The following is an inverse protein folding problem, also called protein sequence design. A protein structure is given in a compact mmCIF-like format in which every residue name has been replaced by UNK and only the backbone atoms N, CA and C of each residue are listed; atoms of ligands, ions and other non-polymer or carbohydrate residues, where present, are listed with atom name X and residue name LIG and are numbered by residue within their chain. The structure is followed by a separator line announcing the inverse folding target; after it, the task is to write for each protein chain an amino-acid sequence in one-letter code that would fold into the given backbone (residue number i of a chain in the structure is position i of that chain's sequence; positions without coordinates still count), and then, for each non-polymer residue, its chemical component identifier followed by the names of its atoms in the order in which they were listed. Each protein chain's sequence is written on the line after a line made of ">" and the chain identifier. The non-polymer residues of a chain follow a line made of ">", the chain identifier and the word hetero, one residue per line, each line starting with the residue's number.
data_IF_985740338973
#
_entry.id   IF_985740338973
#
_cell.length_a   1.000
_cell.length_b   1.000
_cell.length_c   1.000
_cell.angle_alpha   90.00
_cell.angle_beta   90.00
_cell.angle_gamma   90.00
#
_symmetry.space_group_name_H-M   'P 1'
#
loop_
_entity.id
_entity.type
_entity.pdbx_description
1 polymer ?
#
# COMPACT_ATOMS: atom_id res chain seq x y z
N UNK A 1 4.77 17.91 -3.27
CA UNK A 1 5.41 18.82 -4.11
C UNK A 1 6.75 20.10 -3.15
N UNK A 2 7.15 20.32 -3.05
CA UNK A 2 8.20 20.88 -2.58
C UNK A 2 7.69 22.53 -2.98
N UNK A 3 6.95 23.60 -2.55
CA UNK A 3 6.90 24.62 -2.75
C UNK A 3 7.76 25.60 -1.26
N UNK A 4 8.05 26.77 -2.28
CA UNK A 4 8.19 27.70 -1.34
C UNK A 4 7.46 29.19 -1.63
N UNK A 5 7.47 30.31 -1.13
CA UNK A 5 7.46 31.57 -1.71
C UNK A 5 7.76 31.86 -3.16
N UNK A 6 8.65 31.15 -3.88
CA UNK A 6 9.68 31.97 -5.27
C UNK A 6 9.81 30.97 -5.96
N UNK A 7 9.28 29.52 -5.24
CA UNK A 7 9.57 28.52 -6.58
C UNK A 7 8.86 27.27 -6.11
N UNK A 8 8.56 26.26 -7.50
CA UNK A 8 7.92 25.19 -6.75
C UNK A 8 9.00 24.04 -7.40
N UNK A 9 8.82 22.69 -6.38
CA UNK A 9 10.18 21.73 -7.12
C UNK A 9 8.83 20.48 -7.66
N UNK A 10 8.90 20.18 -8.74
CA UNK A 10 8.61 18.64 -9.28
C UNK A 10 9.60 17.53 -8.59
N UNK A 11 9.53 16.71 -8.28
CA UNK A 11 9.60 15.49 -8.10
C UNK A 11 9.77 14.12 -7.60
N UNK A 12 10.07 13.08 -8.68
CA UNK A 12 9.95 12.02 -8.60
C UNK A 12 10.76 11.22 -8.11
N UNK A 13 10.82 9.91 -7.55
CA UNK A 13 11.35 9.08 -6.66
C UNK A 13 10.99 7.54 -6.99
N UNK A 14 12.28 6.80 -7.46
CA UNK A 14 12.42 5.67 -8.33
C UNK A 14 13.14 4.92 -7.16
N UNK A 15 12.41 3.37 -6.56
CA UNK A 15 13.65 3.07 -5.83
C UNK A 15 13.98 1.74 -6.88
N UNK A 16 14.94 1.78 -6.68
CA UNK A 16 16.21 0.96 -7.40
C UNK A 16 15.99 -0.46 -6.83
N UNK A 17 16.06 -1.51 -7.81
CA UNK A 17 16.54 -2.86 -7.29
C UNK A 17 18.17 -2.88 -7.74
N UNK A 18 19.14 -4.12 -7.33
CA UNK A 18 20.14 -3.89 -6.90
C UNK A 18 20.70 -3.66 -9.30
N UNK A 19 20.00 -4.36 -9.88
CA UNK A 19 19.89 -4.11 -11.41
C UNK A 19 19.92 -2.85 -11.76
N UNK A 20 18.91 -2.53 -11.05
CA UNK A 20 18.69 -0.50 -11.59
C UNK A 20 19.49 0.21 -11.33
N UNK A 21 19.79 -0.47 -9.95
CA UNK A 21 21.23 0.94 -9.29
C UNK A 21 22.55 0.70 -10.68
N UNK A 22 22.72 -0.46 -10.85
CA UNK A 22 23.42 -1.00 -12.41
C UNK A 22 23.04 0.11 -13.89
N UNK A 23 21.63 0.28 -13.58
CA UNK A 23 21.06 0.68 -15.04
C UNK A 23 20.31 2.22 -14.75
N UNK A 24 20.73 3.36 -13.35
CA UNK A 24 20.20 4.55 -13.50
C UNK A 24 20.21 5.41 -14.79
N UNK A 25 21.25 5.52 -16.13
CA UNK A 25 20.95 6.47 -16.64
C UNK A 25 20.00 5.87 -17.60
N UNK A 26 19.73 4.79 -17.97
CA UNK A 26 18.68 3.63 -19.04
C UNK A 26 17.46 4.19 -18.10
N UNK A 27 17.37 3.96 -16.94
CA UNK A 27 16.25 4.49 -15.96
C UNK A 27 15.50 5.85 -16.18
N UNK A 28 16.39 6.73 -16.36
CA UNK A 28 16.07 8.37 -16.27
C UNK A 28 15.96 8.29 -18.02
N UNK A 29 16.39 7.59 -18.90
CA UNK A 29 16.36 7.50 -20.47
C UNK A 29 14.52 7.59 -20.69
N UNK A 30 14.29 6.34 -19.72
CA UNK A 30 12.91 5.60 -19.92
C UNK A 30 11.74 6.82 -19.34
N UNK A 31 12.13 7.36 -18.16
CA UNK A 31 11.68 8.98 -17.78
C UNK A 31 11.33 10.32 -18.47
N UNK A 32 12.11 10.50 -19.73
CA UNK A 32 12.24 11.14 -20.81
C UNK A 32 11.35 10.89 -22.17
N UNK A 33 11.74 9.45 -22.19
CA UNK A 33 10.54 9.01 -23.21
C UNK A 33 9.46 9.21 -22.81
N UNK A 34 9.24 8.80 -21.96
CA UNK A 34 7.77 9.13 -21.46
C UNK A 34 7.09 10.44 -21.39
N UNK A 35 8.51 11.21 -20.74
CA UNK A 35 8.15 12.94 -21.39
C UNK A 35 8.00 13.14 -22.81
N UNK A 36 8.38 12.59 -23.54
CA UNK A 36 8.27 12.64 -25.33
C UNK A 36 7.18 12.14 -25.88
N UNK A 37 6.82 11.21 -25.58
CA UNK A 37 5.54 10.74 -25.24
C UNK A 37 4.25 12.03 -25.24
N UNK A 38 4.49 12.07 -23.78
CA UNK A 38 2.71 13.44 -23.31
C UNK A 38 3.61 14.80 -24.06
N UNK A 39 4.18 14.72 -25.08
CA UNK A 39 4.76 16.39 -25.77
C UNK A 39 4.00 15.71 -26.99
N UNK A 40 4.18 14.50 -27.25
CA UNK A 40 3.67 14.12 -29.15
C UNK A 40 2.21 13.94 -29.08
N UNK A 41 1.69 13.69 -27.82
CA UNK A 41 0.57 13.50 -27.05
C UNK A 41 -0.34 15.22 -27.29
N UNK A 42 -1.67 15.57 -27.59
CA UNK A 42 -2.46 16.76 -27.05
C UNK A 42 -2.27 16.22 -25.48
N UNK A 43 -2.33 16.97 -24.45
CA UNK A 43 -2.89 16.79 -23.30
C UNK A 43 -4.32 16.17 -23.31
N UNK A 44 -4.58 15.29 -22.30
CA UNK A 44 -6.17 14.64 -22.42
C UNK A 44 -7.08 15.32 -22.18
N UNK A 45 -8.17 15.88 -22.14
CA UNK A 45 -9.42 16.31 -21.95
C UNK A 45 -9.91 15.54 -21.25
N UNK A 46 -10.13 14.38 -21.31
CA UNK A 46 -11.25 13.08 -20.93
C UNK A 46 -10.37 13.03 -19.44
N UNK A 47 -8.66 13.05 -19.22
CA UNK A 47 -7.88 12.89 -18.04
C UNK A 47 -8.08 13.56 -16.86
N UNK A 48 -8.40 15.05 -17.47
CA UNK A 48 -8.42 15.87 -16.58
C UNK A 48 -10.36 16.19 -16.19
N UNK A 49 -11.49 15.88 -16.88
CA UNK A 49 -12.27 15.38 -16.63
C UNK A 49 -12.36 14.52 -15.33
N UNK A 50 -11.87 13.25 -15.88
CA UNK A 50 -12.16 12.20 -14.38
C UNK A 50 -11.12 12.98 -13.01
N UNK A 51 -10.20 13.50 -12.98
CA UNK A 51 -9.83 14.30 -11.86
C UNK A 51 -10.31 15.37 -11.41
N UNK A 52 -11.32 16.23 -12.31
CA UNK A 52 -12.63 16.90 -11.97
C UNK A 52 -13.60 16.38 -11.19
N UNK A 53 -14.32 15.08 -12.44
CA UNK A 53 -15.54 14.06 -11.50
C UNK A 53 -14.72 14.25 -9.76
N UNK A 54 -13.86 13.09 -10.01
CA UNK A 54 -12.83 12.72 -8.43
C UNK A 54 -13.04 13.92 -7.42
N UNK A 55 -12.11 14.72 -8.01
CA UNK A 55 -12.72 15.82 -7.04
C UNK A 55 -13.62 16.43 -6.06
N UNK A 56 -14.46 16.54 -7.19
CA UNK A 56 -16.01 17.15 -6.73
C UNK A 56 -16.56 15.99 -6.34
N UNK A 57 -16.53 14.86 -6.40
CA UNK A 57 -16.92 13.45 -5.69
C UNK A 57 -16.89 13.66 -4.82
N UNK A 58 -15.34 13.96 -4.59
CA UNK A 58 -14.42 13.87 -2.83
C UNK A 58 -14.99 14.68 -2.00
N UNK A 59 -15.10 15.95 -2.36
CA UNK A 59 -16.04 16.90 -2.07
C UNK A 59 -17.00 16.64 -1.20
N UNK A 60 -17.88 16.48 -2.27
CA UNK A 60 -19.21 16.18 -1.70
C UNK A 60 -19.81 15.44 -0.76
N UNK A 61 -18.93 14.57 -0.97
CA UNK A 61 -19.07 13.07 0.10
C UNK A 61 -17.82 13.16 0.99
N UNK A 62 -17.43 14.40 1.47
CA UNK A 62 -15.93 14.36 2.88
C UNK A 62 -16.49 13.38 3.78
N UNK A 63 -15.21 12.72 4.32
CA UNK A 63 -15.80 12.27 5.96
C UNK A 63 -15.40 12.91 6.98
N UNK A 64 -16.16 13.25 8.16
CA UNK A 64 -15.81 14.12 9.26
C UNK A 64 -14.15 13.99 9.65
N UNK A 65 -13.34 14.79 9.40
CA UNK A 65 -12.19 14.41 10.18
C UNK A 65 -11.82 14.82 12.06
N UNK A 66 -10.90 14.53 12.16
CA UNK A 66 -10.48 15.29 13.38
C UNK A 66 -10.23 16.82 13.77
N UNK A 67 -10.86 17.39 14.04
CA UNK A 67 -11.18 18.96 14.40
C UNK A 67 -9.70 19.67 14.15
N UNK A 68 -8.91 19.03 15.23
CA UNK A 68 -7.41 20.03 15.01
C UNK A 68 -6.69 19.56 13.81
N UNK A 69 -6.58 18.51 13.10
CA UNK A 69 -6.25 18.37 11.54
C UNK A 69 -7.13 19.16 10.58
N UNK A 70 -8.26 19.26 10.90
CA UNK A 70 -9.37 19.88 9.65
C UNK A 70 -9.09 21.57 10.07
N UNK A 71 -8.58 21.88 11.47
CA UNK A 71 -8.44 23.28 11.44
C UNK A 71 -7.26 23.83 11.27
N UNK A 72 -5.97 22.87 11.20
CA UNK A 72 -4.78 22.98 10.85
C UNK A 72 -4.95 23.46 8.86
N UNK A 73 -5.45 22.52 8.24
CA UNK A 73 -5.34 22.56 7.41
C UNK A 73 -6.22 24.02 6.88
N UNK A 74 -7.65 24.29 7.48
CA UNK A 74 -7.96 25.06 6.91
C UNK A 74 -7.68 26.47 6.96
N UNK A 75 -6.49 26.57 8.34
CA UNK A 75 -5.63 27.29 8.38
C UNK A 75 -4.30 27.77 7.55
N UNK A 76 -3.71 26.70 7.28
CA UNK A 76 -2.99 26.26 6.10
C UNK A 76 -3.72 27.13 4.75
N UNK A 77 -4.69 26.72 4.00
CA UNK A 77 -5.46 27.01 2.61
C UNK A 77 -5.72 28.19 2.89
N UNK A 78 -5.82 28.85 4.38
CA UNK A 78 -6.35 30.86 4.45
C UNK A 78 -4.77 31.70 3.56
N UNK A 79 -3.71 30.66 3.14
CA UNK A 79 -2.64 31.64 3.01
C UNK A 79 -2.49 31.44 0.94
N UNK A 80 -3.47 30.50 0.98
CA UNK A 80 -3.29 29.69 -0.57
C UNK A 80 -4.38 30.35 -1.91
N UNK A 81 -5.44 30.55 -0.54
CA UNK A 81 -6.69 30.33 -1.62
C UNK A 81 -7.63 31.36 -0.80
N UNK A 82 -8.73 32.10 -1.17
CA UNK A 82 -9.55 32.85 -0.85
C UNK A 82 -10.35 32.54 0.21
N UNK A 83 -10.97 33.54 1.31
CA UNK A 83 -11.30 32.63 2.51
C UNK A 83 -12.83 31.67 1.89
N UNK A 84 -13.14 32.16 0.97
CA UNK A 84 -14.61 31.62 0.50
C UNK A 84 -14.15 30.42 -0.29
N UNK A 85 -12.92 29.95 -0.42
CA UNK A 85 -12.40 28.71 -1.15
C UNK A 85 -11.41 27.77 -0.55
N UNK A 86 -11.18 27.97 1.04
CA UNK A 86 -10.29 27.45 1.68
C UNK A 86 -10.58 25.91 2.30
N UNK A 87 -12.21 25.63 1.66
CA UNK A 87 -12.59 24.10 2.31
C UNK A 87 -12.82 23.69 0.22
N UNK A 88 -13.22 23.84 -0.32
CA UNK A 88 -13.21 23.87 -1.99
C UNK A 88 -11.86 23.69 -2.01
N UNK A 89 -10.77 24.73 -1.95
CA UNK A 89 -9.37 24.92 -3.05
C UNK A 89 -8.57 23.61 -3.23
N UNK A 90 -8.91 22.75 -2.30
CA UNK A 90 -7.90 21.60 -2.58
C UNK A 90 -8.68 20.53 -3.50
N UNK A 91 -9.98 19.96 -3.40
CA UNK A 91 -10.71 19.18 -4.60
C UNK A 91 -10.90 20.07 -6.06
N UNK A 92 -10.41 21.67 -6.39
CA UNK A 92 -10.91 22.01 -7.11
C UNK A 92 -10.24 21.86 -8.99
N UNK A 93 -10.66 21.05 -9.61
CA UNK A 93 -10.24 21.53 -10.74
C UNK A 93 -11.07 21.89 -11.69
N UNK A 94 -11.22 23.30 -11.73
CA UNK A 94 -12.34 24.00 -12.69
C UNK A 94 -11.69 24.51 -13.58
N UNK A 95 -10.58 24.73 -14.21
CA UNK A 95 -10.07 25.57 -15.98
C UNK A 95 -9.36 24.35 -16.54
N UNK A 96 -9.61 23.32 -17.58
CA UNK A 96 -9.05 22.93 -18.50
C UNK A 96 -8.13 23.85 -19.18
N UNK A 97 -6.70 24.13 -18.91
CA UNK A 97 -5.79 24.92 -19.86
C UNK A 97 -4.69 23.84 -20.40
N UNK A 98 -5.22 23.50 -21.64
CA UNK A 98 -4.05 22.86 -22.58
C UNK A 98 -2.83 23.55 -22.71
N UNK A 99 -2.84 25.02 -22.99
CA UNK A 99 -1.53 25.79 -23.13
C UNK A 99 -0.71 26.06 -22.11
N UNK A 100 -1.23 25.78 -20.38
CA UNK A 100 -0.55 25.82 -19.42
C UNK A 100 -0.05 24.40 -19.28
N UNK A 101 -0.43 23.02 -19.65
CA UNK A 101 0.17 21.96 -19.63
C UNK A 101 1.37 21.90 -20.43
N UNK A 102 1.05 22.32 -21.62
CA UNK A 102 2.25 22.48 -22.52
C UNK A 102 3.58 23.14 -22.32
N UNK A 103 3.26 24.39 -21.52
CA UNK A 103 3.83 25.25 -20.99
C UNK A 103 4.60 24.59 -19.50
N UNK A 104 4.13 24.10 -19.00
CA UNK A 104 4.59 22.99 -17.69
C UNK A 104 5.28 22.21 -18.16
N UNK A 105 5.17 21.16 -19.42
CA UNK A 105 5.65 19.83 -19.52
C UNK A 105 7.25 20.43 -20.23
N UNK A 106 7.41 21.76 -21.15
CA UNK A 106 8.55 22.74 -21.49
C UNK A 106 9.70 23.09 -20.51
N UNK A 107 8.78 22.55 -18.90
CA UNK A 107 10.13 22.80 -18.00
C UNK A 107 10.94 21.63 -17.57
N UNK A 108 10.39 20.37 -18.08
CA UNK A 108 10.76 19.09 -17.77
C UNK A 108 12.26 18.38 -18.97
N UNK A 109 12.67 19.43 -18.77
CA UNK A 109 13.87 19.16 -19.29
C UNK A 109 15.55 18.78 -19.42
N UNK A 110 16.17 17.96 -19.43
CA UNK A 110 17.50 17.72 -19.48
C UNK A 110 18.07 18.79 -18.76
N UNK A 111 18.15 20.03 -19.01
CA UNK A 111 19.10 21.21 -18.19
C UNK A 111 18.18 21.71 -17.04
N UNK A 112 17.29 21.25 -16.79
CA UNK A 112 16.48 21.75 -15.51
C UNK A 112 16.38 20.66 -14.43
N UNK A 113 16.61 19.25 -14.78
CA UNK A 113 17.01 18.20 -13.92
C UNK A 113 17.73 18.23 -12.81
N UNK A 114 17.83 17.66 -11.85
CA UNK A 114 18.69 17.22 -10.75
C UNK A 114 18.54 16.04 -10.70
N UNK A 115 19.60 15.16 -10.41
CA UNK A 115 19.21 13.38 -9.77
C UNK A 115 19.94 13.27 -8.18
N UNK A 116 19.27 13.09 -7.75
CA UNK A 116 20.07 12.33 -6.36
C UNK A 116 19.97 11.23 -6.12
N UNK A 117 20.67 10.38 -6.04
CA UNK A 117 20.93 9.04 -5.92
C UNK A 117 22.05 8.32 -4.60
N UNK A 118 20.93 7.81 -3.79
CA UNK A 118 21.13 7.02 -2.90
C UNK A 118 21.70 5.77 -2.52
N UNK A 119 22.25 5.76 -2.42
CA UNK A 119 23.12 4.25 -2.08
C UNK A 119 24.24 4.19 -1.29
N UNK A 120 24.04 2.45 -0.45
CA UNK A 120 25.02 2.38 0.02
C UNK A 120 26.56 1.94 -0.65
N UNK A 121 26.50 1.36 -1.75
CA UNK A 121 27.54 0.83 -2.79
C UNK A 121 28.34 2.45 -3.58
N UNK A 122 28.25 3.57 -2.49
CA UNK A 122 29.15 4.66 -3.17
C UNK A 122 30.29 4.38 -2.69
N UNK A 123 31.14 4.64 -4.11
CA UNK A 123 32.87 4.01 -4.13
C UNK A 123 33.29 5.75 -3.69
N UNK A 124 34.31 5.23 -2.51
CA UNK A 124 35.05 6.39 -2.11
C UNK A 124 36.18 6.98 -3.07
N UNK A 125 35.30 7.87 -3.88
CA UNK A 125 36.41 8.71 -4.66
C UNK A 125 37.07 9.75 -3.14
N UNK A 126 38.17 10.27 -3.92
CA UNK A 126 38.75 11.51 -3.11
C UNK A 126 38.19 13.05 -2.56
N UNK A 127 37.10 12.93 -2.97
CA UNK A 127 36.07 14.07 -3.29
C UNK A 127 34.71 14.17 -2.15
N UNK A 128 34.64 13.18 -1.52
CA UNK A 128 33.47 13.25 -0.65
C UNK A 128 33.10 14.34 0.43
N UNK A 129 32.47 14.94 0.39
CA UNK A 129 31.88 15.95 1.01
C UNK A 129 30.65 15.43 1.96
N UNK A 130 30.79 16.71 3.13
CA UNK A 130 29.73 16.16 4.09
C UNK A 130 28.96 17.68 4.33
N UNK A 131 27.44 17.04 4.46
CA UNK A 131 26.47 17.64 4.66
C UNK A 131 26.69 18.65 6.10
N UNK A 132 26.52 19.65 6.53
CA UNK A 132 27.06 20.11 7.88
C UNK A 132 26.52 19.86 9.11
N UNK A 133 24.84 20.00 9.31
CA UNK A 133 24.05 19.11 9.97
C UNK A 133 24.06 17.52 10.04
N UNK A 134 24.19 16.48 9.58
CA UNK A 134 23.36 15.66 9.46
C UNK A 134 24.60 14.98 9.52
N UNK A 135 26.43 15.16 8.62
CA UNK A 135 26.76 14.83 7.85
C UNK A 135 26.98 13.64 7.61
N UNK A 136 25.86 13.34 6.74
CA UNK A 136 25.90 13.06 5.49
C UNK A 136 26.43 13.32 4.47
N UNK A 137 27.05 12.26 3.91
CA UNK A 137 27.92 11.94 3.01
C UNK A 137 27.77 11.57 1.71
N UNK A 138 28.34 13.00 0.36
CA UNK A 138 27.58 12.62 -1.00
C UNK A 138 29.03 13.12 -1.66
N UNK A 139 28.89 12.84 -2.69
CA UNK A 139 29.59 13.80 -3.65
C UNK A 139 28.72 14.45 -5.08
N UNK A 140 29.06 15.45 -5.72
CA UNK A 140 28.17 15.86 -6.56
C UNK A 140 29.18 16.13 -7.66
N UNK A 141 28.59 15.24 -8.99
CA UNK A 141 28.81 15.54 -10.34
C UNK A 141 28.39 15.78 -11.44
N UNK A 142 28.98 16.46 -12.73
CA UNK A 142 28.13 16.69 -13.89
C UNK A 142 28.14 15.84 -14.41
N UNK A 143 26.42 15.74 -15.46
CA UNK A 143 25.94 14.63 -15.81
C UNK A 143 27.25 14.58 -17.15
N UNK A 144 27.13 13.53 -17.67
CA UNK A 144 27.86 13.91 -19.21
C UNK A 144 27.57 14.69 -20.19
N UNK A 145 27.93 15.47 -21.18
CA UNK A 145 27.42 15.95 -22.26
C UNK A 145 26.53 14.72 -22.75
N UNK A 146 26.87 13.82 -22.96
CA UNK A 146 26.26 12.75 -24.30
C UNK A 146 24.86 12.03 -23.76
N UNK A 147 24.70 11.93 -22.44
CA UNK A 147 23.63 11.90 -21.74
C UNK A 147 22.33 12.56 -21.89
N UNK A 148 23.30 13.88 -21.96
CA UNK A 148 22.18 14.82 -21.64
C UNK A 148 21.31 15.40 -23.21
N UNK A 149 22.35 14.92 -23.85
CA UNK A 149 21.72 15.18 -25.53
C UNK A 149 20.77 13.69 -25.36
N UNK A 150 21.32 12.73 -25.40
CA UNK A 150 20.60 11.77 -25.26
C UNK A 150 18.79 11.62 -24.67
N UNK A 151 19.43 11.99 -23.70
CA UNK A 151 17.91 12.53 -23.48
C UNK A 151 16.78 13.48 -23.59
N UNK A 152 17.33 14.79 -24.40
CA UNK A 152 16.66 15.93 -24.57
C UNK A 152 15.96 15.31 -26.08
N UNK A 153 16.38 14.50 -26.99
CA UNK A 153 15.48 14.06 -27.73
C UNK A 153 15.91 12.35 -27.82
N UNK A 154 15.30 11.81 -27.25
CA UNK A 154 15.20 10.68 -26.88
C UNK A 154 14.86 9.79 -28.37
N UNK A 155 15.76 8.66 -28.92
CA UNK A 155 15.54 8.51 -30.70
C UNK A 155 14.22 8.17 -30.96
N UNK A 156 13.71 7.11 -30.02
CA UNK A 156 12.34 6.27 -30.25
C UNK A 156 11.76 5.92 -28.22
N UNK A 157 10.66 6.20 -28.72
CA UNK A 157 9.85 5.73 -27.44
C UNK A 157 9.54 3.95 -27.34
N UNK A 158 9.56 4.01 -26.08
CA UNK A 158 9.53 2.14 -25.77
C UNK A 158 7.65 1.97 -26.11
N UNK A 159 8.01 0.73 -27.14
CA UNK A 159 6.40 0.30 -27.33
C UNK A 159 5.79 -0.14 -26.11
N UNK A 160 6.25 -0.14 -24.87
CA UNK A 160 5.73 -0.79 -23.66
C UNK A 160 4.99 0.62 -22.86
N UNK A 161 5.56 2.04 -23.25
CA UNK A 161 4.83 3.22 -22.73
C UNK A 161 3.64 3.71 -23.31
N UNK A 162 2.08 3.97 -22.50
CA UNK A 162 1.61 4.56 -22.97
C UNK A 162 0.86 5.58 -22.29
N UNK A 163 -0.04 5.74 -22.53
CA UNK A 163 -1.23 7.14 -21.55
C UNK A 163 -1.86 5.48 -21.09
N UNK A 164 -2.52 6.07 -19.66
CA UNK A 164 -3.48 5.17 -19.11
C UNK A 164 -5.12 4.94 -19.85
N UNK A 165 -5.39 3.91 -19.51
CA UNK A 165 -6.26 3.41 -19.93
C UNK A 165 -7.55 4.39 -19.08
N UNK A 166 -8.91 4.43 -19.43
CA UNK A 166 -9.73 5.14 -19.07
C UNK A 166 -10.25 3.88 -17.51
N UNK A 167 -10.70 4.83 -16.12
CA UNK A 167 -10.70 4.12 -15.23
C UNK A 167 -12.01 3.37 -14.96
N UNK A 168 -12.19 2.44 -14.95
CA UNK A 168 -13.38 1.92 -14.83
C UNK A 168 -14.12 1.61 -13.48
N UNK A 169 -13.16 2.27 -12.29
CA UNK A 169 -13.47 2.56 -10.64
C UNK A 169 -14.32 3.78 -10.40
N UNK A 170 -13.99 4.55 -11.14
CA UNK A 170 -15.08 5.57 -11.15
C UNK A 170 -16.53 5.46 -10.42
N UNK A 171 -17.17 5.49 -9.62
CA UNK A 171 -18.43 5.03 -9.00
C UNK A 171 -19.38 6.09 -9.93
N UNK A 172 -20.77 5.51 -10.10
CA UNK A 172 -21.50 6.30 -10.58
C UNK A 172 -22.96 6.33 -9.80
N UNK A 173 -23.01 5.73 -8.94
CA UNK A 173 -24.42 5.31 -8.00
C UNK A 173 -24.17 6.00 -6.62
N UNK A 174 -24.53 6.47 -6.24
CA UNK A 174 -24.06 7.34 -4.79
C UNK A 174 -25.54 6.91 -4.01
N UNK A 175 -26.54 6.66 -4.54
CA UNK A 175 -27.70 6.57 -3.74
C UNK A 175 -27.70 5.69 -2.34
N UNK A 176 -28.15 6.36 -1.23
CA UNK A 176 -28.24 6.10 0.15
C UNK A 176 -29.28 5.02 0.40
N UNK A 177 -28.54 3.57 0.29
CA UNK A 177 -29.09 2.51 1.15
C UNK A 177 -30.25 2.41 1.87
N UNK A 178 -29.56 3.19 3.05
CA UNK A 178 -30.11 3.52 4.22
C UNK A 178 -31.74 4.39 3.69
N UNK A 179 -32.04 4.95 3.00
CA UNK A 179 -33.44 5.55 2.50
C UNK A 179 -34.61 4.34 2.49
N UNK A 180 -34.04 3.60 1.17
CA UNK A 180 -34.60 2.57 0.55
C UNK A 180 -35.34 1.66 1.31
N UNK A 181 -34.32 0.89 2.74
CA UNK A 181 -34.34 0.47 3.34
C UNK A 181 -35.57 0.71 4.33
N UNK A 182 -37.10 -0.03 3.72
CA UNK A 182 -38.21 0.20 4.60
C UNK A 182 -37.96 -1.20 6.29
N UNK A 183 -36.99 -0.49 7.18
CA UNK A 183 -36.51 -1.48 8.42
C UNK A 183 -37.41 -1.69 8.96
N UNK A 184 -37.94 -2.87 9.33
CA UNK A 184 -38.80 -3.46 9.80
C UNK A 184 -38.07 -4.09 11.12
N UNK A 185 -36.94 -3.73 10.95
CA UNK A 185 -35.73 -4.22 12.35
C UNK A 185 -35.08 -2.98 12.87
N UNK A 186 -35.22 -3.04 13.99
CA UNK A 186 -34.77 -2.13 14.94
C UNK A 186 -33.42 -1.53 15.12
N UNK A 187 -33.01 -0.24 15.08
CA UNK A 187 -31.62 0.14 15.63
C UNK A 187 -30.92 -0.97 16.20
N UNK A 188 -29.92 -1.75 15.56
CA UNK A 188 -29.21 -2.74 16.61
C UNK A 188 -27.93 -1.66 16.40
N UNK A 189 -27.33 -1.22 17.59
CA UNK A 189 -26.48 -0.62 17.79
C UNK A 189 -24.70 -1.58 17.09
N UNK A 190 -25.08 -2.66 17.33
CA UNK A 190 -23.65 -3.66 16.81
C UNK A 190 -24.27 -4.26 15.86
N UNK A 191 -22.91 -4.75 14.70
CA UNK A 191 -23.22 -6.07 13.78
C UNK A 191 -23.53 -7.07 13.99
N UNK A 192 -24.70 -7.96 13.22
CA UNK A 192 -25.13 -8.99 13.50
C UNK A 192 -24.39 -9.82 12.24
N UNK A 193 -24.48 -11.15 12.76
CA UNK A 193 -24.16 -12.64 11.89
C UNK A 193 -25.56 -12.72 10.80
N UNK A 194 -25.10 -12.28 9.42
CA UNK A 194 -25.80 -12.84 8.87
C UNK A 194 -25.61 -14.39 7.75
N UNK A 195 -24.21 -14.68 8.19
CA UNK A 195 -23.57 -16.05 7.41
C UNK A 195 -22.79 -16.41 8.45
N UNK A 196 -23.03 -18.13 9.07
CA UNK A 196 -22.09 -18.46 9.47
C UNK A 196 -22.21 -19.73 9.30
N UNK A 197 -21.17 -20.31 8.99
CA UNK A 197 -20.94 -21.55 7.95
C UNK A 197 -19.27 -22.18 7.92
N UNK A 198 -19.27 -23.48 7.75
CA UNK A 198 -18.12 -24.04 8.37
C UNK A 198 -16.55 -23.32 7.74
N UNK A 199 -16.94 -22.61 6.02
CA UNK A 199 -16.12 -22.00 5.19
C UNK A 199 -16.11 -20.29 5.73
N UNK A 200 -17.16 -19.90 6.19
CA UNK A 200 -17.34 -18.54 6.46
C UNK A 200 -17.93 -17.97 7.36
N UNK A 201 -17.96 -16.90 8.08
CA UNK A 201 -18.61 -15.96 9.06
C UNK A 201 -18.77 -14.74 8.05
N UNK A 202 -19.73 -13.86 8.28
CA UNK A 202 -20.14 -12.67 7.73
C UNK A 202 -20.89 -11.93 8.97
N UNK A 203 -20.29 -11.00 9.14
CA UNK A 203 -20.93 -9.52 10.20
C UNK A 203 -21.77 -8.45 9.36
N UNK A 204 -22.55 -8.04 9.33
CA UNK A 204 -23.13 -7.01 8.68
C UNK A 204 -23.95 -6.04 9.69
N UNK A 205 -23.50 -4.08 9.12
CA UNK A 205 -24.39 -3.36 9.74
C UNK A 205 -24.68 -2.42 8.51
N UNK A 206 -26.02 -1.93 8.30
CA UNK A 206 -26.41 -0.87 7.17
C UNK A 206 -26.17 0.57 8.15
N UNK A 207 -25.01 1.35 7.65
CA UNK A 207 -24.94 2.19 8.13
C UNK A 207 -25.95 2.79 8.07
N UNK A 208 -26.66 3.92 9.26
CA UNK A 208 -27.77 4.90 9.55
C UNK A 208 -27.62 6.25 10.05
N UNK A 209 -26.19 6.03 10.06
CA UNK A 209 -25.47 7.31 11.02
C UNK A 209 -25.13 8.33 10.07
N UNK A 210 -23.73 8.07 9.24
CA UNK A 210 -23.22 8.84 8.23
C UNK A 210 -23.75 9.44 7.21
N UNK A 211 -24.83 8.22 6.19
CA UNK A 211 -25.38 8.31 5.24
C UNK A 211 -24.94 8.92 3.76
N UNK A 212 -23.31 8.35 3.93
CA UNK A 212 -22.42 8.42 3.06
C UNK A 212 -22.31 7.30 1.72
N UNK A 213 -22.17 7.69 0.92
CA UNK A 213 -22.64 6.50 -0.02
C UNK A 213 -20.99 5.35 -0.56
N UNK A 214 -20.56 5.07 0.93
CA UNK A 214 -19.59 4.23 1.43
C UNK A 214 -19.88 3.55 2.24
N UNK A 215 -18.81 2.17 1.94
CA UNK A 215 -18.46 1.25 2.52
C UNK A 215 -17.00 0.89 2.85
N UNK A 216 -17.07 -0.04 4.37
CA UNK A 216 -16.03 -0.83 4.70
C UNK A 216 -16.08 -2.45 4.31
N UNK A 217 -15.63 -3.12 3.89
CA UNK A 217 -15.54 -5.05 3.25
C UNK A 217 -14.18 -5.18 4.41
N UNK A 218 -14.35 -5.94 5.73
CA UNK A 218 -12.83 -6.52 6.00
C UNK A 218 -12.85 -7.86 6.11
N UNK A 219 -12.11 -8.23 5.96
CA UNK A 219 -11.88 -10.37 5.71
C UNK A 219 -10.62 -10.42 6.83
N UNK A 220 -10.63 -11.26 7.38
CA UNK A 220 -9.91 -11.90 7.57
C UNK A 220 -9.51 -13.49 7.21
N UNK A 221 -8.80 -13.76 6.42
CA UNK A 221 -8.81 -15.62 5.81
C UNK A 221 -7.80 -16.07 6.59
N UNK A 222 -8.10 -16.76 7.39
CA UNK A 222 -7.26 -18.27 7.21
C UNK A 222 -6.06 -18.98 7.32
N UNK A 223 -5.30 -18.50 6.35
CA UNK A 223 -4.48 -19.84 5.58
C UNK A 223 -4.19 -21.13 6.18
N UNK A 224 -4.09 -22.53 5.60
CA UNK A 224 -3.89 -23.52 5.73
C UNK A 224 -2.51 -23.67 6.43
N UNK A 225 -1.98 -23.64 7.45
CA UNK A 225 -0.48 -24.13 8.43
C UNK A 225 0.56 -22.76 7.87
N UNK A 226 -0.54 -21.64 7.54
CA UNK A 226 0.86 -20.07 6.93
C UNK A 226 1.74 -19.57 7.82
N UNK A 227 1.67 -19.70 9.33
CA UNK A 227 2.26 -19.59 10.32
C UNK A 227 2.58 -20.81 11.40
N UNK A 228 2.43 -21.84 10.69
CA UNK A 228 3.22 -23.39 11.75
C UNK A 228 4.54 -23.57 11.81
N UNK A 229 4.95 -23.03 10.64
CA UNK A 229 6.62 -23.31 10.55
C UNK A 229 7.36 -21.82 10.57
N UNK A 230 8.67 -21.65 10.86
CA UNK A 230 9.56 -20.50 10.35
C UNK A 230 9.81 -20.47 9.06
N UNK A 231 9.62 -21.92 8.22
CA UNK A 231 9.60 -21.75 7.12
C UNK A 231 8.27 -21.13 5.89
N UNK A 232 7.07 -21.98 6.67
CA UNK A 232 6.00 -21.58 6.24
C UNK A 232 5.68 -19.30 6.19
N UNK A 233 5.75 -19.36 7.97
CA UNK A 233 5.69 -18.14 7.61
C UNK A 233 6.19 -17.28 6.25
N UNK A 234 7.72 -17.47 6.20
CA UNK A 234 8.07 -17.08 5.47
C UNK A 234 7.78 -17.07 3.99
N UNK A 235 7.29 -18.44 3.35
CA UNK A 235 6.92 -18.38 1.95
C UNK A 235 5.88 -18.22 2.26
N UNK A 236 4.52 -18.01 3.29
CA UNK A 236 3.30 -17.02 2.76
C UNK A 236 3.59 -15.23 3.00
N UNK A 237 4.76 -14.86 3.50
CA UNK A 237 5.38 -13.87 3.49
C UNK A 237 5.44 -13.37 1.65
N UNK A 238 6.38 -13.99 1.97
CA UNK A 238 6.71 -13.58 0.11
C UNK A 238 5.29 -14.04 -1.30
N UNK A 239 4.55 -14.92 -0.61
CA UNK A 239 3.63 -14.77 -1.37
C UNK A 239 2.45 -13.41 -1.73
N UNK A 240 2.33 -13.16 -0.30
CA UNK A 240 1.36 -12.24 -0.08
C UNK A 240 2.34 -10.77 -0.80
N UNK A 241 3.52 -10.71 -0.54
CA UNK A 241 4.32 -9.64 -0.82
C UNK A 241 4.22 -9.85 -2.60
N UNK A 242 3.98 -10.53 -3.26
CA UNK A 242 4.26 -11.25 -4.76
C UNK A 242 2.99 -11.07 -5.24
N UNK A 243 2.01 -11.21 -4.17
CA UNK A 243 0.60 -11.16 -4.92
C UNK A 243 0.24 -9.61 -4.67
N UNK A 244 0.29 -9.00 -3.70
CA UNK A 244 0.57 -7.24 -4.12
C UNK A 244 1.18 -6.68 -5.51
N UNK A 245 2.42 -7.00 -5.46
CA UNK A 245 3.18 -6.76 -6.59
C UNK A 245 2.39 -6.72 -7.55
N UNK A 246 1.64 -8.28 -7.98
CA UNK A 246 0.81 -8.45 -9.24
C UNK A 246 -0.63 -7.72 -9.25
N UNK A 247 -0.98 -7.41 -7.69
CA UNK A 247 -2.14 -6.29 -7.53
C UNK A 247 -1.77 -4.92 -7.86
N UNK A 248 -0.90 -4.65 -7.90
CA UNK A 248 -0.61 -3.07 -7.61
C UNK A 248 -1.12 -1.73 -8.89
N UNK A 249 -1.23 -2.66 -10.02
CA UNK A 249 -1.99 -1.89 -11.51
C UNK A 249 -3.39 -1.62 -10.68
N UNK A 250 -4.01 -2.80 -10.61
CA UNK A 250 -5.33 -2.32 -10.86
C UNK A 250 -5.69 -1.57 -8.72
N UNK A 251 -4.84 -2.04 -7.99
CA UNK A 251 -5.51 -1.20 -6.74
C UNK A 251 -5.36 0.25 -7.08
N UNK A 252 -3.90 0.48 -7.68
CA UNK A 252 -3.66 2.05 -8.15
C UNK A 252 -4.88 2.79 -8.86
N UNK A 253 -5.10 2.27 -10.23
CA UNK A 253 -6.75 2.85 -10.34
C UNK A 253 -8.03 2.60 -10.29
N UNK A 254 -8.08 1.82 -8.75
CA UNK A 254 -9.10 1.78 -7.74
C UNK A 254 -8.86 3.08 -6.35
N UNK A 255 -7.66 3.17 -6.74
CA UNK A 255 -7.07 4.36 -5.52
C UNK A 255 -7.17 5.76 -5.83
N UNK A 256 -7.18 5.46 -7.20
CA UNK A 256 -7.54 7.12 -7.99
C UNK A 256 -8.97 7.30 -7.92
N UNK A 257 -9.94 6.52 -7.93
CA UNK A 257 -11.21 6.35 -7.97
C UNK A 257 -11.41 6.41 -6.18
N UNK A 258 -10.77 6.67 -5.22
CA UNK A 258 -11.11 6.75 -4.08
C UNK A 258 -11.96 5.29 -3.38
N UNK A 259 -11.10 4.21 -4.12
CA UNK A 259 -11.55 2.58 -3.46
C UNK A 259 -10.34 2.42 -2.87
N UNK A 260 -9.86 2.49 -1.68
CA UNK A 260 -8.85 2.07 -1.52
C UNK A 260 -8.95 0.55 -0.79
N UNK A 261 -7.76 -0.19 -0.64
CA UNK A 261 -7.89 -1.49 0.19
C UNK A 261 -6.15 -1.89 0.59
N UNK A 262 -6.28 -2.49 1.33
CA UNK A 262 -5.11 -3.39 2.42
C UNK A 262 -5.08 -4.53 2.29
N UNK A 263 -3.77 -5.08 1.89
CA UNK A 263 -3.90 -6.69 2.15
C UNK A 263 -2.06 -6.53 3.32
N UNK A 264 -2.53 -7.26 4.09
CA UNK A 264 -1.69 -7.00 5.42
C UNK A 264 -1.39 -8.86 5.99
N UNK A 265 -0.48 -9.35 6.73
CA UNK A 265 -0.40 -10.70 7.23
C UNK A 265 -0.41 -10.97 9.00
N UNK A 266 -1.39 -11.30 9.06
CA UNK A 266 -1.42 -11.27 11.25
C UNK A 266 -0.92 -12.78 11.12
N UNK A 267 0.13 -13.39 11.77
CA UNK A 267 0.14 -14.69 12.10
C UNK A 267 -0.37 -15.61 10.74
N UNK A 268 -1.14 -16.68 10.78
CA UNK A 268 -1.36 -17.16 9.55
C UNK A 268 -2.84 -16.58 8.53
N UNK A 269 -2.95 -15.74 8.81
CA UNK A 269 -4.27 -14.55 8.92
C UNK A 269 -3.98 -13.72 7.87
N UNK A 270 -4.33 -13.73 6.41
CA UNK A 270 -4.68 -12.54 5.78
C UNK A 270 -5.80 -11.45 5.69
N UNK A 271 -5.38 -10.34 5.97
CA UNK A 271 -6.29 -9.47 6.55
C UNK A 271 -6.46 -8.62 4.78
N UNK A 272 -7.39 -8.70 4.42
CA UNK A 272 -7.85 -7.88 3.20
C UNK A 272 -8.76 -7.01 3.72
N UNK A 273 -9.16 -6.32 3.15
CA UNK A 273 -9.85 -4.63 3.65
C UNK A 273 -10.00 -4.12 2.12
N UNK A 274 -11.47 -3.56 1.42
CA UNK A 274 -11.97 -2.60 0.86
C UNK A 274 -12.64 -1.80 1.06
N UNK A 275 -12.61 -0.50 0.96
CA UNK A 275 -13.39 0.85 1.26
C UNK A 275 -13.30 1.87 0.84
N UNK A 276 -14.17 2.25 0.31
CA UNK A 276 -14.61 3.89 -0.04
C UNK A 276 -15.77 3.39 -0.61
N UNK A 277 -16.17 4.50 -2.15
CA UNK A 277 -17.33 4.19 -2.30
C UNK A 277 -17.69 3.03 -2.81
N UNK A 278 -19.51 2.85 -2.26
CA UNK A 278 -19.45 1.26 -2.39
C UNK A 278 -20.23 0.50 -3.51
N UNK A 279 -20.14 1.49 -4.64
CA UNK A 279 -20.46 0.84 -6.31
C UNK A 279 -20.23 0.08 -6.88
N UNK A 280 -18.56 0.40 -6.75
CA UNK A 280 -17.73 -0.22 -6.92
C UNK A 280 -16.64 -1.48 -6.63
N UNK A 281 -16.84 -1.83 -4.72
CA UNK A 281 -16.17 -2.29 -4.07
C UNK A 281 -16.66 -4.05 -4.34
N UNK A 282 -17.80 -4.41 -4.97
CA UNK A 282 -17.83 -5.92 -5.47
C UNK A 282 -17.21 -6.32 -6.51
N UNK A 283 -17.06 -5.26 -7.32
CA UNK A 283 -15.90 -5.52 -8.55
C UNK A 283 -14.83 -5.27 -8.81
N UNK A 284 -14.29 -4.57 -7.45
CA UNK A 284 -12.80 -4.81 -7.26
C UNK A 284 -12.49 -6.25 -6.46
N UNK A 285 -13.40 -6.11 -5.16
CA UNK A 285 -12.97 -7.61 -4.67
C UNK A 285 -12.91 -8.28 -5.84
N UNK A 286 -14.05 -8.77 -6.82
CA UNK A 286 -13.94 -9.82 -7.79
C UNK A 286 -12.51 -10.13 -8.44
N UNK A 287 -12.16 -8.73 -9.07
CA UNK A 287 -10.74 -8.54 -10.07
C UNK A 287 -9.72 -9.13 -8.87
N UNK A 288 -9.68 -8.77 -7.57
CA UNK A 288 -8.50 -9.00 -6.55
C UNK A 288 -8.53 -10.29 -6.60
N UNK A 289 -9.80 -10.92 -6.10
CA UNK A 289 -9.40 -12.87 -5.95
C UNK A 289 -9.46 -13.70 -6.96
N UNK A 290 -10.27 -12.90 -8.39
CA UNK A 290 -9.47 -13.38 -9.51
C UNK A 290 -8.12 -13.76 -10.03
N UNK A 291 -7.31 -12.31 -9.18
CA UNK A 291 -5.39 -12.48 -9.81
C UNK A 291 -5.08 -13.21 -8.73
N UNK A 292 -5.96 -13.67 -7.26
CA UNK A 292 -5.45 -14.63 -6.62
C UNK A 292 -5.57 -15.93 -7.10
N UNK A 293 -6.51 -16.18 -7.18
CA UNK A 293 -6.57 -17.64 -7.78
C UNK A 293 -6.11 -18.70 -8.68
N UNK A 294 -5.87 -17.78 -9.94
CA UNK A 294 -5.08 -17.77 -10.81
C UNK A 294 -3.22 -17.20 -10.74
N UNK A 295 -2.74 -16.70 -9.87
CA UNK A 295 -1.27 -16.49 -9.08
C UNK A 295 -0.31 -17.31 -9.06
N UNK A 296 0.65 -16.57 -10.10
CA UNK A 296 1.69 -17.85 -10.55
C UNK A 296 3.12 -17.41 -9.93
N UNK A 297 3.57 -17.20 -9.27
CA UNK A 297 5.14 -16.97 -8.89
C UNK A 297 5.55 -16.65 -10.10
N UNK A 298 6.78 -15.41 -10.63
CA UNK A 298 7.34 -15.57 -11.54
C UNK A 298 9.04 -15.04 -10.83
N UNK A 299 9.66 -15.49 -11.83
CA UNK A 299 11.33 -15.66 -11.54
C UNK A 299 11.82 -14.64 -11.21
N UNK A 300 11.63 -13.67 -11.80
CA UNK A 300 11.94 -11.69 -12.03
C UNK A 300 11.97 -11.33 -10.80
N UNK A 301 10.09 -11.16 -10.84
CA UNK A 301 9.47 -10.75 -9.73
C UNK A 301 9.80 -11.40 -8.35
N UNK A 302 9.82 -12.43 -8.14
CA UNK A 302 10.43 -13.32 -6.79
C UNK A 302 11.98 -13.02 -6.20
N UNK A 303 13.08 -12.93 -7.56
CA UNK A 303 14.30 -11.94 -7.34
C UNK A 303 14.12 -10.83 -6.62
N UNK A 304 13.10 -10.03 -7.07
CA UNK A 304 13.26 -8.84 -6.74
C UNK A 304 12.28 -8.40 -5.40
N UNK A 305 11.94 -9.35 -4.70
CA UNK A 305 10.55 -9.24 -3.98
C UNK A 305 10.89 -9.82 -2.69
N UNK A 306 12.18 -10.90 -3.30
CA UNK A 306 13.13 -11.32 -2.13
C UNK A 306 14.15 -10.55 -1.41
N UNK A 307 14.74 -9.96 -2.55
CA UNK A 307 15.38 -9.06 -2.50
C UNK A 307 15.52 -7.72 -1.30
N UNK A 308 14.18 -7.04 -1.77
CA UNK A 308 13.34 -5.85 -1.02
C UNK A 308 13.35 -6.95 0.54
N UNK A 309 12.86 -8.23 0.68
CA UNK A 309 12.11 -8.52 2.15
C UNK A 309 13.49 -8.54 3.04
N UNK A 310 14.62 -9.39 2.03
CA UNK A 310 15.96 -9.39 3.07
C UNK A 310 16.58 -8.04 3.88
N UNK A 311 16.22 -7.04 2.68
CA UNK A 311 16.87 -5.69 2.99
C UNK A 311 15.72 -5.70 4.47
N UNK A 312 15.10 -5.03 3.95
CA UNK A 312 13.78 -5.02 4.90
C UNK A 312 13.83 -6.17 6.77
N UNK A 313 14.49 -7.17 6.20
CA UNK A 313 14.55 -8.05 7.52
C UNK A 313 16.08 -7.64 8.05
N UNK A 314 16.64 -6.89 7.48
CA UNK A 314 18.25 -6.81 7.77
C UNK A 314 18.47 -4.84 8.72
N UNK A 315 17.08 -4.56 7.95
CA UNK A 315 16.34 -2.97 8.73
C UNK A 315 15.81 -3.32 9.88
N UNK A 316 15.39 -4.30 9.85
CA UNK A 316 14.31 -4.11 10.93
C UNK A 316 15.33 -4.31 12.37
N UNK A 317 14.80 -3.99 13.87
CA UNK A 317 15.32 -2.91 14.80
C UNK A 317 16.53 -2.33 14.33
N UNK A 318 16.51 -1.53 14.12
CA UNK A 318 17.66 -0.46 13.47
C UNK A 318 17.29 0.96 14.64
N UNK A 319 16.00 0.69 15.26
CA UNK A 319 15.61 2.03 15.98
C UNK A 319 15.47 1.21 17.59
N UNK A 320 15.97 2.04 18.80
CA UNK A 320 15.66 1.78 20.16
C UNK A 320 14.40 1.38 20.30
N UNK A 321 13.20 2.35 19.80
CA UNK A 321 11.81 2.49 20.45
C UNK A 321 11.48 1.07 19.78
N UNK A 322 11.39 0.75 18.34
CA UNK A 322 10.81 -0.71 17.49
C UNK A 322 11.41 -1.69 18.44
N UNK A 323 12.99 -1.88 18.71
CA UNK A 323 13.55 -2.58 18.85
C UNK A 323 13.36 -3.50 20.40
N UNK A 324 12.92 -2.50 21.36
CA UNK A 324 12.18 -2.56 22.42
C UNK A 324 11.03 -3.12 22.66
N UNK A 325 10.03 -2.65 22.08
CA UNK A 325 8.65 -3.38 21.48
C UNK A 325 9.25 -5.03 21.24
N UNK A 326 9.95 -5.11 19.95
CA UNK A 326 10.18 -6.33 19.28
C UNK A 326 10.58 -7.47 20.62
N UNK A 327 11.57 -6.97 21.17
CA UNK A 327 11.74 -7.98 22.43
C UNK A 327 10.97 -8.35 23.08
N UNK A 328 9.75 -7.37 23.77
CA UNK A 328 8.94 -7.35 24.81
C UNK A 328 7.62 -8.66 23.74
N UNK A 329 7.74 -8.48 22.41
CA UNK A 329 6.72 -9.40 21.87
C UNK A 329 7.56 -10.80 21.72
N UNK A 330 8.83 -10.74 21.99
CA UNK A 330 9.77 -12.23 21.79
C UNK A 330 9.72 -12.96 23.08
N UNK A 331 9.17 -12.05 24.47
CA UNK A 331 8.92 -13.03 25.51
C UNK A 331 7.73 -13.04 25.52
N UNK A 332 6.74 -12.56 25.26
CA UNK A 332 4.99 -12.47 25.56
C UNK A 332 4.59 -13.66 24.50
N UNK A 333 4.81 -13.88 23.69
CA UNK A 333 4.20 -14.70 22.57
C UNK A 333 4.46 -16.13 22.55
N UNK A 334 3.59 -16.68 23.18
CA UNK A 334 4.09 -17.84 22.31
C UNK A 334 4.51 -18.48 21.05
N UNK A 335 4.54 -18.22 20.13
CA UNK A 335 5.02 -18.44 18.78
C UNK A 335 5.45 -17.36 18.26
N UNK A 336 6.45 -17.12 18.23
CA UNK A 336 7.73 -15.96 17.41
C UNK A 336 8.43 -16.37 16.51
N UNK A 337 8.78 -15.70 15.60
CA UNK A 337 9.97 -16.33 14.72
C UNK A 337 10.53 -15.27 14.48
N UNK A 338 12.15 -15.26 14.94
CA UNK A 338 12.67 -14.17 15.25
C UNK A 338 13.47 -13.88 13.33
N UNK A 339 14.03 -12.23 13.89
CA UNK A 339 14.21 -11.72 12.06
C UNK A 339 15.78 -12.50 11.95
N UNK A 340 16.71 -12.80 12.57
CA UNK A 340 18.05 -13.35 12.46
C UNK A 340 17.75 -14.58 11.67
N UNK A 341 17.06 -15.61 12.56
CA UNK A 341 16.23 -16.94 12.09
C UNK A 341 15.52 -16.73 10.64
N UNK A 342 14.75 -15.91 10.67
CA UNK A 342 13.59 -15.78 9.25
C UNK A 342 14.92 -15.22 7.88
N UNK A 343 16.13 -14.16 8.41
CA UNK A 343 16.90 -14.16 7.52
C UNK A 343 17.98 -14.77 7.04
N UNK A 344 18.48 -15.76 8.07
CA UNK A 344 19.38 -17.30 7.86
C UNK A 344 18.91 -18.46 6.92
N UNK A 345 17.34 -18.35 7.03
CA UNK A 345 16.56 -19.53 6.21
C UNK A 345 15.69 -18.64 4.02
N UNK A 346 15.88 -17.79 4.66
CA UNK A 346 15.19 -16.54 3.72
C UNK A 346 16.72 -17.14 2.31
N UNK A 347 17.58 -17.05 2.62
CA UNK A 347 18.31 -17.03 1.82
C UNK A 347 18.60 -18.24 0.58
N UNK A 348 17.63 -19.47 1.40
CA UNK A 348 17.68 -21.15 1.18
C UNK A 348 16.68 -21.16 0.38
N UNK A 349 15.25 -20.34 0.68
CA UNK A 349 14.50 -20.69 -0.23
C UNK A 349 14.38 -19.72 -1.67
N UNK A 350 13.94 -21.40 -2.29
CA UNK A 350 13.50 -21.15 -4.04
C UNK A 350 12.18 -20.92 -4.28
N UNK A 351 12.09 -20.43 -5.58
CA UNK A 351 10.47 -20.08 -6.41
C UNK A 351 9.59 -21.33 -6.14
N UNK A 352 10.67 -22.65 -6.32
CA UNK A 352 10.14 -23.86 -6.61
C UNK A 352 9.71 -24.45 -4.99
N UNK A 353 10.09 -23.86 -4.23
CA UNK A 353 9.59 -23.99 -2.84
C UNK A 353 8.24 -22.78 -2.59
N UNK A 354 8.10 -22.24 -3.15
CA UNK A 354 7.09 -21.35 -3.10
C UNK A 354 5.85 -21.85 -3.92
N UNK A 355 5.90 -21.97 -5.73
CA UNK A 355 5.44 -22.64 -6.72
C UNK A 355 5.02 -24.28 -5.53
N UNK A 356 5.30 -24.94 -5.04
CA UNK A 356 4.89 -25.44 -4.29
C UNK A 356 4.10 -26.05 -3.16
N UNK A 357 4.47 -24.32 -2.39
CA UNK A 357 3.31 -24.06 -1.33
C UNK A 357 2.57 -23.61 -1.35
N UNK A 358 2.26 -22.44 -2.42
CA UNK A 358 1.06 -22.02 -2.41
C UNK A 358 -0.10 -22.59 -3.13
N UNK A 359 -0.53 -24.00 -3.62
CA UNK A 359 -1.64 -24.37 -3.85
C UNK A 359 -1.74 -25.30 -2.32
N UNK A 360 -0.72 -25.88 -1.70
CA UNK A 360 -1.17 -26.33 -0.55
C UNK A 360 -2.02 -25.38 0.67
N UNK A 361 -1.19 -24.34 0.85
CA UNK A 361 -1.46 -23.11 1.75
C UNK A 361 -2.91 -22.77 1.29
N UNK A 362 -3.16 -22.35 -0.28
CA UNK A 362 -4.64 -22.19 -0.84
C UNK A 362 -5.66 -22.90 -0.48
N UNK A 363 -5.25 -24.38 -0.28
CA UNK A 363 -6.33 -25.52 -0.40
C UNK A 363 -6.99 -25.98 0.67
N UNK A 364 -7.46 -25.10 2.13
CA UNK A 364 -8.24 -24.52 3.21
C UNK A 364 -8.00 -23.70 3.33
N UNK A 365 -9.77 -23.16 3.45
CA UNK A 365 -9.50 -21.91 4.20
C UNK A 365 -10.64 -21.57 5.15
N UNK A 366 -10.53 -20.18 5.98
CA UNK A 366 -11.97 -19.55 6.70
C UNK A 366 -11.73 -18.40 6.68
N UNK A 367 -13.03 -18.01 6.55
CA UNK A 367 -13.07 -16.28 6.29
C UNK A 367 -14.11 -15.79 7.24
N UNK A 368 -13.78 -14.79 7.80
CA UNK A 368 -14.39 -13.74 8.77
C UNK A 368 -14.27 -12.47 8.48
N UNK A 369 -15.45 -12.01 7.89
CA UNK A 369 -15.81 -10.74 6.95
C UNK A 369 -16.52 -9.68 8.01
N UNK A 370 -16.37 -8.63 7.67
CA UNK A 370 -17.82 -7.61 8.34
C UNK A 370 -17.69 -6.53 6.99
N UNK A 371 -18.55 -6.45 6.85
CA UNK A 371 -19.66 -5.16 5.92
C UNK A 371 -20.01 -4.48 6.33
N UNK A 372 -19.70 -3.16 6.80
CA UNK A 372 -20.52 -1.74 7.31
C UNK A 372 -20.35 -0.86 6.45
N UNK A 373 -21.60 -0.43 6.57
CA UNK A 373 -21.86 0.73 5.55
C UNK A 373 -23.05 0.90 4.95
N UNK A 374 -23.25 1.91 3.59
CA UNK A 374 -23.80 1.95 2.64
C UNK A 374 -24.05 0.26 1.58
N UNK A 375 -24.51 -0.38 2.09
CA UNK A 375 -24.43 -2.10 1.54
C UNK A 375 -26.11 -2.26 2.12
N UNK A 376 -26.71 -3.06 1.23
CA UNK A 376 -28.00 -4.00 1.85
C UNK A 376 -27.70 -5.73 2.44
N UNK A 377 -28.15 -5.75 2.66
CA UNK A 377 -27.83 -7.33 3.06
C UNK A 377 -27.42 -8.22 1.99
N UNK A 378 -28.22 -8.23 0.97
CA UNK A 378 -28.12 -8.77 -0.12
C UNK A 378 -27.19 -8.57 -0.70
N UNK A 379 -26.47 -7.54 -0.62
CA UNK A 379 -24.73 -6.85 -1.39
C UNK A 379 -23.92 -7.47 -0.84
N UNK A 380 -24.08 -7.52 0.78
CA UNK A 380 -23.13 -8.29 1.72
C UNK A 380 -23.06 -9.91 1.93
N UNK A 381 -24.20 -10.02 1.15
CA UNK A 381 -24.50 -11.96 0.90
C UNK A 381 -23.73 -12.33 -0.62
N UNK A 382 -24.00 -11.40 -1.31
CA UNK A 382 -23.46 -11.43 -2.90
C UNK A 382 -21.74 -11.31 -2.92
N UNK A 383 -21.36 -10.35 -1.85
CA UNK A 383 -19.77 -10.65 -1.58
C UNK A 383 -19.52 -11.34 -0.97
N UNK A 384 -20.13 -12.32 -0.14
CA UNK A 384 -19.85 -13.23 0.30
C UNK A 384 -19.58 -14.56 -1.09
N UNK A 385 -20.40 -14.47 -1.61
CA UNK A 385 -20.30 -15.77 -2.72
C UNK A 385 -19.35 -15.42 -4.27
N UNK A 386 -18.40 -14.18 -4.10
CA UNK A 386 -17.63 -13.55 -4.58
C UNK A 386 -16.20 -14.69 -4.62
N UNK A 387 -16.75 -14.69 -2.97
CA UNK A 387 -15.09 -15.70 -2.57
C UNK A 387 -15.37 -16.93 -2.84
N UNK A 388 -16.39 -17.34 -2.48
CA UNK A 388 -17.38 -18.69 -3.07
C UNK A 388 -16.91 -19.37 -4.22
N UNK A 389 -17.13 -18.33 -5.40
CA UNK A 389 -16.92 -18.63 -6.72
C UNK A 389 -15.09 -18.85 -7.16
N UNK A 390 -14.58 -17.92 -6.09
CA UNK A 390 -13.03 -17.48 -6.56
C UNK A 390 -12.43 -19.24 -5.74
N UNK A 391 -12.41 -19.26 -4.45
CA UNK A 391 -11.74 -20.44 -3.71
C UNK A 391 -13.05 -21.43 -2.97
N UNK A 392 -13.29 -22.17 -4.37
CA UNK A 392 -13.93 -23.23 -3.86
C UNK A 392 -13.73 -24.46 -3.09
N UNK A 393 -12.80 -24.50 -1.87
CA UNK A 393 -11.97 -25.38 -1.49
C UNK A 393 -12.59 -25.86 -0.06
N UNK A 394 -11.90 -26.61 0.54
CA UNK A 394 -12.13 -27.35 1.59
C UNK A 394 -12.71 -25.84 2.80
N UNK A 395 -13.46 -26.42 4.15
CA UNK A 395 -13.05 -25.41 5.08
C UNK A 395 -12.23 -25.82 6.16
N UNK A 396 -11.39 -24.64 6.12
CA UNK A 396 -10.15 -25.02 7.05
C UNK A 396 -11.06 -24.95 8.63
N UNK A 397 -10.70 -27.09 9.23
CA UNK A 397 -11.34 -26.80 10.31
C UNK A 397 -10.68 -26.44 11.64
N UNK A 398 -11.75 -25.81 12.55
CA UNK A 398 -11.22 -24.97 13.76
C UNK A 398 -10.27 -25.54 14.67
N UNK A 399 -9.55 -26.45 14.46
CA UNK A 399 -8.20 -26.88 15.03
C UNK A 399 -7.28 -26.27 14.73
N UNK A 400 -7.55 -26.48 13.83
CA UNK A 400 -6.26 -26.04 12.83
C UNK A 400 -5.82 -24.26 12.32
N UNK A 401 -6.78 -23.77 12.71
CA UNK A 401 -6.95 -22.23 12.86
C UNK A 401 -6.07 -21.92 13.71
N UNK A 402 -4.93 -20.97 13.60
CA UNK A 402 -3.81 -20.64 14.49
C UNK A 402 -4.57 -19.43 15.57
N UNK A 403 -4.10 -19.93 16.70
CA UNK A 403 -4.79 -18.73 17.94
C UNK A 403 -3.44 -18.41 18.75
N UNK A 404 -2.87 -16.92 18.52
CA UNK A 404 -1.72 -16.55 19.53
C UNK A 404 -2.40 -16.55 20.78
N UNK A 405 -1.35 -16.85 21.56
CA UNK A 405 -1.46 -17.14 22.90
C UNK A 405 0.02 -16.12 23.22
N UNK A 406 -0.58 -15.46 24.76
CA UNK A 406 0.49 -14.77 25.38
C UNK A 406 0.68 -15.21 26.43
N UNK A 407 1.85 -15.30 26.95
CA UNK A 407 2.63 -16.17 28.05
C UNK A 407 2.36 -15.71 29.09
N UNK A 408 1.59 -16.25 30.38
CA UNK A 408 1.41 -15.86 31.54
C UNK A 408 2.52 -15.63 32.45
N UNK A 409 3.19 -14.42 32.21
CA UNK A 409 4.22 -14.43 33.44
C UNK A 409 3.76 -14.36 34.71
N UNK A 410 4.79 -15.35 36.09
CA UNK A 410 4.54 -15.38 36.97
C UNK A 410 4.36 -14.11 38.11
N UNK A 411 3.66 -14.27 39.09
CA UNK A 411 3.57 -12.54 40.18
C UNK A 411 4.99 -12.07 40.34
N UNK A 412 5.75 -13.46 40.97
CA UNK A 412 7.23 -13.25 40.96
C UNK A 412 8.35 -13.06 39.97
N UNK A 413 7.86 -12.85 38.53
CA UNK A 413 8.70 -13.01 37.62
C UNK A 413 9.21 -11.44 37.25
N UNK A 414 10.73 -10.99 37.38
CA UNK A 414 11.39 -10.10 37.12
C UNK A 414 12.42 -10.44 35.90
N UNK A 415 11.54 -9.68 34.69
CA UNK A 415 12.39 -10.50 33.50
C UNK A 415 12.94 -9.37 32.88
N UNK A 416 14.15 -8.97 32.52
CA UNK A 416 14.76 -7.75 32.30
C UNK A 416 15.33 -8.36 30.96
N UNK A 417 15.40 -7.81 29.53
CA UNK A 417 15.66 -8.13 28.27
C UNK A 417 16.47 -7.29 27.78
N UNK A 418 17.71 -7.24 27.91
CA UNK A 418 18.85 -5.96 27.21
C UNK A 418 19.29 -6.61 25.98
N UNK A 419 19.29 -5.60 24.82
CA UNK A 419 20.36 -5.97 23.30
C UNK A 419 20.68 -4.36 23.02
N UNK A 420 21.49 -4.35 22.79
CA UNK A 420 21.94 -3.20 21.74
C UNK A 420 21.03 -3.18 20.36
N UNK A 421 20.99 -1.96 19.75
CA UNK A 421 20.36 -1.79 18.10
C UNK A 421 21.58 -2.17 17.45
N UNK A 422 21.10 -2.28 16.61
CA UNK A 422 21.98 -3.03 15.09
C UNK A 422 22.52 -1.53 14.73
N UNK A 423 22.16 -0.27 14.85
CA UNK A 423 22.67 1.06 14.38
C UNK A 423 23.84 1.42 15.68
N UNK A 424 24.78 0.74 15.05
CA UNK A 424 26.04 1.26 16.42
C UNK A 424 26.41 2.55 16.48
N UNK A 425 25.95 4.05 15.61
CA UNK A 425 25.84 5.21 15.90
C UNK A 425 24.30 5.71 16.57
N UNK A 426 23.50 5.12 16.68
CA UNK A 426 22.55 5.29 17.79
C UNK A 426 22.75 5.67 19.04
N UNK A 427 22.47 7.04 19.90
CA UNK A 427 23.00 7.09 20.90
C UNK A 427 22.07 7.42 21.79
N UNK A 428 21.07 6.85 21.42
CA UNK A 428 19.41 6.94 22.35
C UNK A 428 19.54 5.63 22.86
N UNK A 429 18.69 5.55 24.18
CA UNK A 429 18.12 4.10 24.76
C UNK A 429 16.87 4.51 25.10
N UNK A 430 15.68 3.13 24.54
CA UNK A 430 14.91 3.23 24.73
C UNK A 430 14.67 2.12 25.99
N UNK A 431 13.55 2.23 27.30
CA UNK A 431 13.08 1.11 28.27
C UNK A 431 11.54 0.82 27.84
N UNK A 432 10.92 -0.44 27.60
CA UNK A 432 9.72 -0.25 27.47
C UNK A 432 9.63 -1.53 28.68
N UNK A 433 8.13 -0.78 29.57
CA UNK A 433 7.96 -1.77 30.90
C UNK A 433 6.28 -2.01 30.28
N UNK A 434 6.23 -3.48 30.77
CA UNK A 434 5.36 -3.91 30.84
C UNK A 434 5.10 -4.45 32.38
N UNK A 435 3.80 -3.02 32.61
CA UNK A 435 3.26 -3.72 33.57
C UNK A 435 2.34 -4.63 33.41
N UNK A 436 1.57 -5.67 34.90
CA UNK A 436 0.61 -6.58 35.04
C UNK A 436 -0.91 -5.68 34.94
#
# INVERSE_FOLDING_TARGET
>A
MHRSSIAYIFGMSIHLTDSGLEKIFEIIGFVYQYLKLLRQDSPQEWIFKELQDIGNMEFRFAEEQPQDDYAAELAANLLVYPPEHIIYGNYAYKVWDEEMIKNLLDFFRPGNMRVDILTKSFKKSHDIQYEPWFGTKYVEEDIPSSLMDLWTDPPEIDSSLHLPSKNDFIPCDFSIRADKASCQFADSSSPRCILDEPYMKLWYKLDKTFKLPRANTYFRITLKGGYSSLRNALLTELFILLLKDELNEIIYQASVAKLESSVSLYGDKLELKLYGFNDRLSVLLSRVLAVAKSFLPREDRFTVVKEDMERTLRNTNMKPLNHASYLRLQVLCQSFWDVEEKLCLLNDLSIANLRAFIPDLLSQLYIEGLCHGNLLEEEALQIAEIFRINFSVQPLPIELRHKEFVMCLPSSADLVRDARVKNKLETNSVVEVTEK
#
